data_IF_860329845275
#
_entry.id   IF_860329845275
#
_cell.length_a   1.000
_cell.length_b   1.000
_cell.length_c   1.000
_cell.angle_alpha   90.00
_cell.angle_beta   90.00
_cell.angle_gamma   90.00
#
_symmetry.space_group_name_H-M   'P 1'
#
loop_
_entity.id
_entity.type
_entity.pdbx_description
1 polymer ?
#
# COMPACT_ATOMS: atom_id res chain seq x y z
N UNK A 1 15.39 15.38 -12.79
CA UNK A 1 14.65 15.35 -11.25
C UNK A 1 13.70 14.95 -11.46
N UNK A 2 13.65 14.03 -10.34
CA UNK A 2 12.89 13.12 -9.88
C UNK A 2 11.32 13.69 -8.88
N UNK A 3 10.12 13.41 -9.54
CA UNK A 3 8.96 13.97 -8.74
C UNK A 3 8.77 12.69 -7.66
N UNK A 4 8.71 13.10 -6.19
CA UNK A 4 8.39 12.41 -5.26
C UNK A 4 6.30 12.47 -5.30
N UNK A 5 6.24 11.30 -5.16
CA UNK A 5 4.55 11.01 -5.06
C UNK A 5 4.30 10.14 -3.73
N UNK A 6 3.19 10.75 -3.59
CA UNK A 6 2.49 10.18 -2.60
C UNK A 6 1.43 9.56 -2.35
N UNK A 7 2.10 8.18 -1.95
CA UNK A 7 0.34 6.85 -2.20
C UNK A 7 -0.15 7.04 -0.67
N UNK A 8 -1.19 6.54 -0.29
CA UNK A 8 -1.81 5.89 0.90
C UNK A 8 -1.62 4.45 0.80
N UNK A 9 -0.92 4.07 1.99
CA UNK A 9 -0.58 2.32 2.83
C UNK A 9 -1.89 2.02 3.66
N UNK A 10 -2.64 1.15 3.08
CA UNK A 10 -2.97 0.42 4.82
C UNK A 10 -2.33 -0.65 5.19
N UNK A 11 -2.12 -0.63 6.62
CA UNK A 11 -1.65 -1.32 6.77
C UNK A 11 -2.37 -2.18 8.29
N UNK A 12 -2.06 -3.37 8.30
CA UNK A 12 -3.03 -4.32 9.12
C UNK A 12 -2.38 -4.97 9.66
N UNK A 13 -2.47 -6.18 10.95
CA UNK A 13 -1.64 -6.96 11.22
C UNK A 13 -2.81 -8.19 11.29
N UNK A 14 -2.20 -9.18 11.24
CA UNK A 14 -3.11 -10.65 10.73
C UNK A 14 -3.00 -11.44 12.24
N UNK A 15 -3.55 -12.45 12.10
CA UNK A 15 -3.63 -13.30 13.20
C UNK A 15 -2.26 -14.18 13.69
N UNK A 16 -1.59 -14.49 13.09
CA UNK A 16 0.04 -14.41 13.39
C UNK A 16 0.88 -13.45 13.79
N UNK A 17 0.19 -12.11 14.03
CA UNK A 17 1.36 -11.47 14.49
C UNK A 17 2.03 -10.76 13.00
N UNK A 18 1.85 -10.89 11.98
CA UNK A 18 2.62 -10.30 11.04
C UNK A 18 1.72 -8.73 10.01
N UNK A 19 2.61 -8.06 10.12
CA UNK A 19 1.94 -6.62 9.94
C UNK A 19 1.86 -6.85 7.42
N UNK A 20 1.09 -6.67 7.40
CA UNK A 20 0.50 -6.36 5.93
C UNK A 20 0.15 -5.37 5.39
N UNK A 21 0.71 -4.83 4.44
CA UNK A 21 0.83 -3.45 3.61
C UNK A 21 0.31 -3.74 2.24
N UNK A 22 -0.72 -2.72 1.85
CA UNK A 22 -1.45 -2.77 0.63
C UNK A 22 -1.71 -0.82 0.66
N UNK A 23 -1.12 -1.37 -1.15
CA UNK A 23 -1.47 0.01 -1.99
C UNK A 23 -2.29 0.37 -2.52
N UNK A 24 -3.62 0.43 -2.75
CA UNK A 24 -4.77 0.50 -3.02
C UNK A 24 -4.96 1.06 -4.16
N UNK A 25 -4.16 2.23 -4.94
CA UNK A 25 -3.99 2.75 -5.89
C UNK A 25 -3.26 1.94 -6.56
N UNK A 26 -2.36 0.87 -6.54
CA UNK A 26 -1.57 0.15 -7.53
C UNK A 26 -2.17 -1.11 -7.60
N UNK A 27 -2.50 -2.02 -8.69
CA UNK A 27 -2.64 -3.18 -8.56
C UNK A 27 -1.64 -4.17 -7.85
N UNK A 28 -2.04 -5.42 -7.15
CA UNK A 28 -1.17 -6.04 -6.73
C UNK A 28 0.05 -5.74 -6.25
N UNK A 29 0.18 -4.88 -4.71
CA UNK A 29 0.66 -3.73 -4.48
C UNK A 29 0.04 -3.99 -3.25
N UNK A 30 1.12 -5.07 -2.56
CA UNK A 30 1.14 -5.28 -1.08
C UNK A 30 2.82 -6.33 -1.51
N UNK A 31 2.40 -6.33 0.44
CA UNK A 31 3.62 -6.89 1.55
C UNK A 31 3.53 -7.44 2.66
N UNK A 32 4.45 -7.91 3.11
CA UNK A 32 4.32 -7.81 4.92
C UNK A 32 5.68 -8.28 5.51
N UNK A 33 5.97 -7.90 6.47
CA UNK A 33 6.44 -7.81 7.80
C UNK A 33 6.55 -8.61 8.55
N UNK A 34 7.67 -8.45 9.48
CA UNK A 34 7.81 -8.99 10.83
C UNK A 34 7.24 -7.82 12.12
N UNK A 35 8.06 -6.35 11.36
CA UNK A 35 7.40 -5.24 12.20
C UNK A 35 6.79 -4.04 11.47
N UNK A 36 6.52 -3.13 12.66
CA UNK A 36 5.60 -2.06 11.67
C UNK A 36 6.99 -1.81 10.50
N UNK A 37 8.56 -1.19 10.72
CA UNK A 37 8.80 -0.54 9.93
C UNK A 37 9.10 -1.51 9.20
N UNK A 38 9.54 -2.50 9.30
CA UNK A 38 9.72 -3.62 8.28
C UNK A 38 8.66 -3.38 6.77
N UNK A 39 7.33 -3.45 7.50
CA UNK A 39 6.56 -3.93 6.19
C UNK A 39 6.40 -2.47 5.72
N UNK A 40 6.62 -1.17 6.18
CA UNK A 40 6.58 0.09 5.26
C UNK A 40 8.07 0.15 5.32
N UNK A 41 9.04 -0.42 5.28
CA UNK A 41 10.43 -0.16 4.11
C UNK A 41 9.78 -1.07 2.77
N UNK A 42 9.02 -2.68 3.16
CA UNK A 42 9.17 -3.24 1.94
C UNK A 42 7.67 -2.84 1.14
N UNK A 43 6.64 -2.11 1.70
CA UNK A 43 5.28 -1.60 0.79
C UNK A 43 6.39 -0.44 -0.03
N UNK A 44 7.31 0.55 0.35
CA UNK A 44 8.18 1.14 -0.42
C UNK A 44 8.37 0.77 -1.63
N UNK A 45 9.69 -0.21 -1.02
CA UNK A 45 10.25 -1.16 -2.31
C UNK A 45 9.03 -1.85 -3.47
N UNK A 46 8.08 -2.61 -3.04
CA UNK A 46 6.96 -3.11 -3.66
C UNK A 46 6.08 -1.33 -5.03
N UNK A 47 6.30 -0.83 -4.09
CA UNK A 47 5.50 0.67 -4.88
C UNK A 47 6.41 1.27 -5.63
N UNK A 48 7.60 0.99 -5.75
CA UNK A 48 8.93 1.45 -6.92
C UNK A 48 8.76 0.46 -7.62
N UNK A 49 9.05 -0.49 -7.51
CA UNK A 49 8.58 -1.73 -8.60
C UNK A 49 7.77 -2.03 -9.50
N UNK A 50 6.54 -1.59 -8.67
CA UNK A 50 5.21 -1.29 -9.55
C UNK A 50 4.95 -0.11 -10.58
N UNK A 51 5.71 1.01 -10.08
CA UNK A 51 5.88 2.14 -10.77
C UNK A 51 6.61 1.77 -12.22
N UNK A 52 8.13 1.07 -12.02
CA UNK A 52 8.76 0.84 -12.88
C UNK A 52 7.91 0.17 -13.89
N UNK A 53 7.05 -0.67 -13.09
CA UNK A 53 6.44 -1.79 -14.66
C UNK A 53 5.50 -1.00 -15.30
N UNK A 54 5.15 0.12 -14.90
CA UNK A 54 3.80 0.79 -15.24
C UNK A 54 4.45 2.00 -16.12
N UNK A 55 5.89 2.42 -15.80
CA UNK A 55 6.58 3.48 -16.97
C UNK A 55 6.86 2.83 -17.65
N UNK A 56 7.36 1.27 -17.68
CA UNK A 56 7.78 0.44 -19.53
C UNK A 56 6.42 0.28 -20.03
N UNK A 57 5.22 0.29 -19.43
CA UNK A 57 4.33 0.23 -20.41
C UNK A 57 3.77 1.12 -20.76
N UNK A 58 3.96 2.84 -20.32
CA UNK A 58 3.75 3.57 -21.01
C UNK A 58 2.34 4.30 -19.93
N UNK A 59 1.67 3.55 -19.13
CA UNK A 59 0.76 3.50 -18.23
C UNK A 59 0.84 4.86 -17.35
N UNK A 60 -0.44 5.45 -17.16
CA UNK A 60 -0.61 7.09 -16.18
C UNK A 60 -0.35 6.03 -14.41
N UNK A 61 0.24 6.59 -13.73
CA UNK A 61 0.00 6.38 -12.39
C UNK A 61 -1.67 6.57 -12.44
N UNK A 62 -2.30 5.36 -11.33
CA UNK A 62 -3.60 5.82 -11.70
C UNK A 62 -4.27 6.51 -10.31
N UNK A 63 -5.22 6.92 -10.12
CA UNK A 63 -5.79 7.81 -9.12
C UNK A 63 -6.75 6.52 -8.24
N UNK A 64 -6.31 7.37 -7.10
CA UNK A 64 -7.41 6.61 -6.09
C UNK A 64 -7.59 7.62 -5.26
N UNK A 65 -9.18 7.22 -4.43
CA UNK A 65 -10.03 7.52 -3.58
C UNK A 65 -9.25 8.51 -1.74
N UNK A 66 -9.25 9.34 -1.49
CA UNK A 66 -8.62 9.28 -0.45
C UNK A 66 -9.34 8.79 0.63
N UNK A 67 -7.82 8.09 1.23
CA UNK A 67 -9.10 7.51 2.44
C UNK A 67 -8.89 8.44 3.39
N UNK A 68 -10.15 8.53 4.33
CA UNK A 68 -10.15 9.53 5.20
C UNK A 68 -9.98 8.69 6.68
N UNK A 69 -10.31 7.70 6.86
CA UNK A 69 -10.02 7.08 8.30
C UNK A 69 -10.43 5.00 8.04
N UNK A 70 -10.35 4.44 9.49
CA UNK A 70 -10.91 3.69 9.45
C UNK A 70 -11.81 3.28 10.51
N UNK A 71 -12.36 3.10 10.69
CA UNK A 71 -13.70 3.19 12.07
C UNK A 71 -14.01 1.55 12.35
N UNK A 72 -14.16 1.35 13.29
CA UNK A 72 -14.95 0.07 13.92
C UNK A 72 -16.51 0.48 14.05
N UNK A 73 -17.42 -0.13 13.38
CA UNK A 73 -18.74 -0.29 13.73
C UNK A 73 -18.79 -1.31 14.33
N UNK A 74 -19.99 -1.44 15.42
CA UNK A 74 -20.72 -2.82 16.14
C UNK A 74 -21.77 -2.75 15.53
N UNK A 75 -22.29 -4.06 15.29
CA UNK A 75 -23.52 -4.60 14.60
C UNK A 75 -24.12 -5.67 14.97
N UNK A 76 -24.86 -5.78 15.58
CA UNK A 76 -26.50 -7.03 16.23
C UNK A 76 -26.29 -7.43 14.44
N UNK A 77 -26.09 -8.97 15.48
CA UNK A 77 -26.52 -10.21 14.13
C UNK A 77 -27.29 -11.31 15.10
#
# INVERSE_FOLDING_TARGET
MRRAHVFQVIIEQDDAGYFVAECPALRACYTQGKTYEEVVENIKDVISLCLEVLKEKGEKIPRQPEIIGVRRVEVAV
#
